data_IF_791361710517
#
_entry.id   IF_791361710517
#
_cell.length_a   1.000
_cell.length_b   1.000
_cell.length_c   1.000
_cell.angle_alpha   90.00
_cell.angle_beta   90.00
_cell.angle_gamma   90.00
#
_symmetry.space_group_name_H-M   'P 1'
#
loop_
_entity.id
_entity.type
_entity.pdbx_description
1 polymer ?
#
# COMPACT_ATOMS: atom_id res chain seq x y z
N UNK A 1 54.85 -9.85 -6.38
CA UNK A 1 54.08 -8.51 -5.49
C UNK A 1 52.08 -8.60 -5.48
N UNK A 2 52.11 -8.15 -7.06
CA UNK A 2 50.95 -8.46 -7.50
C UNK A 2 49.74 -9.47 -6.57
N UNK A 3 50.19 -10.70 -6.95
CA UNK A 3 49.87 -11.80 -6.16
C UNK A 3 49.78 -11.88 -5.08
N UNK A 4 50.10 -11.45 -4.06
CA UNK A 4 49.97 -11.18 -2.56
C UNK A 4 49.16 -10.10 -2.49
N UNK A 5 49.38 -8.97 -2.87
CA UNK A 5 48.42 -7.91 -2.84
C UNK A 5 46.50 -8.62 -3.17
N UNK A 6 46.65 -9.14 -4.32
CA UNK A 6 45.51 -9.96 -4.51
C UNK A 6 44.87 -10.62 -4.18
N UNK A 7 46.00 -11.72 -2.96
CA UNK A 7 45.23 -12.84 -1.78
C UNK A 7 45.01 -11.91 -0.38
N UNK A 8 45.51 -10.75 -0.44
CA UNK A 8 45.10 -9.82 0.68
C UNK A 8 43.21 -9.33 0.25
N UNK A 9 43.24 -8.68 -0.67
CA UNK A 9 42.61 -8.31 -1.32
C UNK A 9 40.97 -9.26 -0.98
N UNK A 10 40.79 -10.48 -1.71
CA UNK A 10 40.54 -11.53 -1.38
C UNK A 10 39.88 -12.05 -0.03
N UNK A 11 41.10 -11.67 0.72
CA UNK A 11 40.66 -12.03 2.19
C UNK A 11 39.97 -10.99 2.75
N UNK A 12 39.64 -9.95 2.22
CA UNK A 12 39.29 -8.95 3.01
C UNK A 12 37.58 -8.81 2.57
N UNK A 13 37.77 -8.57 1.05
CA UNK A 13 36.45 -8.86 0.72
C UNK A 13 35.32 -10.19 0.69
N UNK A 14 35.80 -11.43 1.10
CA UNK A 14 35.78 -12.52 1.87
C UNK A 14 35.30 -12.28 3.55
N UNK A 15 35.76 -11.78 4.52
CA UNK A 15 35.56 -11.04 5.78
C UNK A 15 34.11 -10.18 5.25
N UNK A 16 34.76 -8.92 4.63
CA UNK A 16 32.65 -8.12 4.17
C UNK A 16 32.21 -8.72 3.89
N UNK A 17 31.43 -9.55 2.83
CA UNK A 17 30.59 -10.29 2.54
C UNK A 17 29.95 -11.55 3.63
N UNK A 18 31.05 -12.50 4.95
CA UNK A 18 30.71 -12.56 6.00
C UNK A 18 30.03 -11.78 6.92
N UNK A 19 30.49 -10.78 7.08
CA UNK A 19 30.26 -9.78 8.19
C UNK A 19 28.73 -9.38 7.41
N UNK A 20 28.45 -9.10 6.23
CA UNK A 20 26.82 -8.37 5.36
C UNK A 20 26.11 -10.07 5.97
N UNK A 21 26.54 -11.00 5.30
CA UNK A 21 25.81 -12.19 5.64
C UNK A 21 25.47 -12.19 7.08
N UNK A 22 26.29 -12.14 8.05
CA UNK A 22 25.65 -12.36 9.54
C UNK A 22 25.07 -11.03 9.59
N UNK A 23 25.50 -10.34 9.22
CA UNK A 23 24.51 -8.90 9.95
C UNK A 23 22.79 -9.32 9.15
N UNK A 24 22.71 -9.62 8.17
CA UNK A 24 21.34 -9.87 7.53
C UNK A 24 20.70 -10.95 7.86
N UNK A 25 21.43 -11.79 8.44
CA UNK A 25 20.99 -12.96 9.60
C UNK A 25 19.92 -12.43 11.29
N UNK A 26 20.99 -11.40 11.37
CA UNK A 26 20.36 -10.72 12.54
C UNK A 26 19.79 -9.66 12.80
N UNK A 27 19.31 -9.51 11.31
CA UNK A 27 17.94 -8.13 11.25
C UNK A 27 17.07 -9.22 11.05
N UNK A 28 15.59 -8.24 11.89
CA UNK A 28 14.46 -8.29 11.68
C UNK A 28 14.13 -8.75 10.64
N UNK A 29 13.39 -9.65 10.22
CA UNK A 29 12.71 -10.30 8.97
C UNK A 29 11.19 -10.03 8.79
N UNK A 30 10.61 -9.48 9.70
CA UNK A 30 9.45 -9.33 9.73
C UNK A 30 9.63 -7.56 9.09
N UNK A 31 8.58 -6.63 8.61
CA UNK A 31 8.21 -5.59 8.62
C UNK A 31 6.50 -5.00 8.78
N UNK A 32 6.54 -3.86 9.73
CA UNK A 32 5.18 -3.59 9.34
C UNK A 32 5.16 -2.05 9.91
N UNK A 33 3.76 -1.94 9.05
CA UNK A 33 4.03 0.14 8.38
C UNK A 33 2.63 0.47 8.82
N UNK A 34 2.43 1.43 10.04
CA UNK A 34 0.63 2.04 10.41
C UNK A 34 0.61 3.27 9.77
N UNK A 35 -0.04 3.80 9.38
CA UNK A 35 -0.31 5.36 8.84
C UNK A 35 -1.44 5.34 9.03
N UNK A 36 -2.05 6.65 9.22
CA UNK A 36 -3.43 7.24 9.05
C UNK A 36 -3.56 8.55 8.49
N UNK A 37 -4.47 8.97 8.32
CA UNK A 37 -5.29 10.65 8.36
C UNK A 37 -6.83 11.02 8.18
N UNK A 38 -6.69 11.98 8.65
CA UNK A 38 -7.66 12.60 8.92
C UNK A 38 -8.65 13.31 7.76
N UNK A 39 -9.70 12.51 7.64
CA UNK A 39 -10.51 12.80 5.69
C UNK A 39 -11.76 13.66 6.46
N UNK A 40 -12.00 15.08 6.09
CA UNK A 40 -13.21 15.21 6.06
C UNK A 40 -14.08 15.80 4.95
N UNK A 41 -14.93 13.94 4.79
CA UNK A 41 -16.24 13.70 3.69
C UNK A 41 -16.65 12.82 4.24
N UNK A 42 -17.67 12.28 3.74
CA UNK A 42 -18.51 11.17 4.25
C UNK A 42 -17.51 9.66 4.07
N UNK A 43 -18.15 9.03 5.31
CA UNK A 43 -17.40 7.86 5.33
C UNK A 43 -18.32 6.92 3.72
N UNK A 44 -18.84 7.22 3.41
CA UNK A 44 -19.22 6.20 2.62
C UNK A 44 -18.58 6.82 1.25
N UNK A 45 -17.98 7.48 0.83
CA UNK A 45 -17.64 8.34 -0.16
C UNK A 45 -15.49 7.37 0.16
N UNK A 46 -15.40 7.52 1.13
CA UNK A 46 -14.51 6.81 1.45
C UNK A 46 -14.04 5.21 1.89
N UNK A 47 -14.95 4.99 1.64
CA UNK A 47 -15.67 3.59 1.90
C UNK A 47 -15.58 2.91 0.50
N UNK A 48 -16.07 3.81 -0.58
CA UNK A 48 -16.44 3.25 -1.95
C UNK A 48 -14.53 3.07 -2.48
N UNK A 49 -14.36 4.40 -2.30
CA UNK A 49 -13.37 5.18 -2.91
C UNK A 49 -12.11 3.64 -2.89
N UNK A 50 -11.84 2.74 -1.22
CA UNK A 50 -10.92 2.04 -1.22
C UNK A 50 -11.35 0.72 -1.30
N UNK A 51 -12.99 -0.21 -1.42
CA UNK A 51 -13.18 -0.78 -1.36
C UNK A 51 -13.57 -1.59 -3.23
N UNK A 52 -13.50 -0.36 -4.17
CA UNK A 52 -13.71 -0.72 -5.60
C UNK A 52 -12.15 -0.34 -5.61
N UNK A 53 -11.42 -1.70 -6.74
CA UNK A 53 -10.30 -1.42 -7.53
C UNK A 53 -10.00 -0.40 -8.39
N UNK A 54 -11.37 -0.66 -8.92
CA UNK A 54 -11.71 0.74 -10.33
C UNK A 54 -11.22 2.05 -10.15
N UNK A 55 -11.64 1.90 -8.57
CA UNK A 55 -11.13 3.91 -8.02
C UNK A 55 -9.70 3.89 -7.70
N UNK A 56 -8.81 2.94 -7.17
CA UNK A 56 -7.72 3.31 -6.67
C UNK A 56 -6.88 3.88 -7.77
N UNK A 57 -6.87 3.75 -9.34
CA UNK A 57 -6.09 4.64 -10.05
C UNK A 57 -6.29 6.55 -9.66
N UNK A 58 -7.23 6.96 -9.02
CA UNK A 58 -7.78 7.92 -8.70
C UNK A 58 -6.64 8.38 -7.36
N UNK A 59 -6.48 7.50 -6.73
CA UNK A 59 -5.69 7.77 -5.40
C UNK A 59 -4.08 7.18 -4.70
N UNK A 60 -4.02 5.77 -5.60
CA UNK A 60 -2.99 4.82 -5.91
C UNK A 60 -1.96 5.68 -6.00
N UNK A 61 -0.60 5.87 -5.02
CA UNK A 61 0.38 6.45 -5.89
C UNK A 61 1.88 5.27 -6.43
N UNK A 62 1.16 4.15 -6.71
CA UNK A 62 1.68 2.63 -6.79
C UNK A 62 2.60 3.15 -8.42
N UNK A 63 1.27 4.00 -9.20
CA UNK A 63 2.32 3.81 -10.69
C UNK A 63 3.24 5.40 -10.32
N UNK A 64 3.43 6.40 -9.55
CA UNK A 64 4.34 7.49 -9.59
C UNK A 64 5.38 6.79 -8.74
N UNK A 65 5.56 5.85 -7.86
CA UNK A 65 6.55 4.86 -7.33
C UNK A 65 7.34 4.05 -8.15
N UNK A 66 6.50 3.28 -9.06
CA UNK A 66 6.69 2.28 -9.84
C UNK A 66 5.95 2.87 -11.33
N UNK A 67 6.51 3.83 -12.73
CA UNK A 67 6.34 3.98 -13.83
C UNK A 67 6.03 2.74 -14.32
N UNK A 68 6.73 2.02 -14.50
CA UNK A 68 6.53 0.67 -15.43
C UNK A 68 5.09 -0.59 -14.41
N UNK A 69 4.16 -0.13 -13.56
CA UNK A 69 4.15 -1.36 -12.55
C UNK A 69 2.57 -1.32 -13.64
N UNK A 70 1.86 -2.05 -14.00
CA UNK A 70 1.03 -2.50 -14.56
C UNK A 70 0.02 -3.32 -13.71
N UNK A 71 -1.27 -2.72 -12.94
CA UNK A 71 -2.50 -3.38 -12.97
C UNK A 71 -3.69 -3.98 -13.79
N UNK A 72 -3.95 -4.86 -13.47
CA UNK A 72 -5.24 -5.72 -13.88
C UNK A 72 -6.31 -5.55 -12.83
N UNK A 73 -7.26 -5.14 -13.09
CA UNK A 73 -8.61 -5.63 -12.04
C UNK A 73 -9.37 -6.22 -12.96
N UNK A 74 -9.48 -7.30 -11.69
CA UNK A 74 -10.44 -8.70 -12.04
C UNK A 74 -12.27 -8.81 -11.73
N UNK A 75 -13.32 -9.38 -12.39
CA UNK A 75 -14.22 -9.03 -11.76
C UNK A 75 -14.22 -10.22 -10.75
N UNK A 76 -14.90 -10.23 -9.42
CA UNK A 76 -15.57 -8.91 -8.81
C UNK A 76 -14.67 -7.78 -8.66
N UNK A 77 -14.89 -6.64 -9.35
CA UNK A 77 -13.50 -5.46 -8.83
C UNK A 77 -13.68 -4.46 -7.86
N UNK A 78 -15.12 -4.74 -7.09
CA UNK A 78 -15.38 -4.07 -5.72
C UNK A 78 -15.86 -5.16 -4.98
N UNK A 79 -15.68 -4.86 -3.21
CA UNK A 79 -16.70 -5.11 -2.13
C UNK A 79 -15.46 -6.37 -1.48
N UNK A 80 -16.27 -7.68 -1.39
CA UNK A 80 -15.94 -8.47 -0.95
C UNK A 80 -15.43 -9.77 -1.30
N UNK A 81 -14.16 -10.34 -1.93
CA UNK A 81 -13.59 -11.24 -2.94
C UNK A 81 -13.13 -10.38 -3.68
N UNK A 82 -13.05 -8.94 -4.08
CA UNK A 82 -12.58 -8.58 -5.27
C UNK A 82 -11.25 -8.21 -5.00
N UNK A 83 -10.41 -8.53 -6.21
CA UNK A 83 -8.82 -8.87 -6.71
C UNK A 83 -8.35 -7.86 -7.19
N UNK A 84 -7.40 -7.48 -7.77
CA UNK A 84 -6.35 -6.98 -8.83
C UNK A 84 -5.74 -7.83 -8.42
N UNK A 85 -4.66 -7.91 -9.87
CA UNK A 85 -3.36 -8.39 -9.70
C UNK A 85 -2.44 -7.38 -10.70
N UNK A 86 -0.75 -7.30 -10.42
CA UNK A 86 0.15 -5.85 -10.77
C UNK A 86 1.24 -7.00 -11.19
N UNK A 87 2.28 -6.10 -12.38
CA UNK A 87 4.02 -6.53 -12.59
C UNK A 87 3.94 -5.63 -12.71
N UNK A 88 5.30 -5.46 -11.76
CA UNK A 88 6.13 -4.06 -12.16
C UNK A 88 7.74 -4.58 -11.73
N UNK A 89 8.29 -3.28 -11.03
CA UNK A 89 9.86 -3.41 -11.19
C UNK A 89 9.84 -4.57 -9.75
N UNK A 90 8.94 -4.34 -8.60
CA UNK A 90 9.23 -4.83 -7.37
C UNK A 90 8.41 -6.08 -7.22
N UNK A 91 8.36 -6.80 -8.61
CA UNK A 91 7.69 -8.22 -8.44
C UNK A 91 6.10 -8.34 -9.26
N UNK A 92 6.16 -9.28 -8.76
CA UNK A 92 3.95 -9.17 -9.74
C UNK A 92 3.65 -9.56 -7.81
N UNK A 93 2.16 -9.51 -8.03
CA UNK A 93 0.91 -9.54 -7.12
C UNK A 93 -0.04 -9.23 -7.51
N UNK A 94 -1.02 -10.08 -6.38
CA UNK A 94 -2.13 -10.46 -6.57
C UNK A 94 -3.02 -10.11 -5.47
N UNK A 95 -3.84 -8.69 -4.94
CA UNK A 95 -4.61 -8.29 -3.70
C UNK A 95 -5.91 -8.78 -4.03
N UNK A 96 -6.35 -8.96 -2.64
CA UNK A 96 -7.77 -9.49 -2.60
C UNK A 96 -8.49 -8.94 -1.33
N UNK A 97 -9.75 -8.70 -1.63
CA UNK A 97 -10.25 -8.03 -0.24
C UNK A 97 -11.13 -8.85 0.43
N UNK A 98 -10.46 -9.20 1.42
CA UNK A 98 -10.94 -10.48 2.38
C UNK A 98 -11.95 -10.08 3.27
N UNK A 99 -12.29 -9.20 3.83
CA UNK A 99 -13.43 -8.84 4.60
C UNK A 99 -13.57 -7.34 4.32
N UNK A 100 -15.05 -7.17 4.87
CA UNK A 100 -15.54 -5.32 5.01
C UNK A 100 -16.63 -5.46 5.74
N UNK A 101 -16.05 -4.48 7.21
CA UNK A 101 -17.62 -4.20 7.87
C UNK A 101 -17.58 -2.72 7.69
N UNK A 102 -18.38 -2.54 9.02
CA UNK A 102 -18.54 -1.13 8.87
C UNK A 102 -17.33 -0.16 9.86
N UNK A 103 -15.99 -0.90 10.55
CA UNK A 103 -15.68 -0.03 11.04
C UNK A 103 -13.86 -0.42 10.23
N UNK A 104 -14.16 -1.80 9.74
CA UNK A 104 -12.62 -2.12 9.40
C UNK A 104 -13.28 -3.24 8.04
N UNK A 105 -11.68 -2.60 6.97
CA UNK A 105 -11.63 -3.51 5.65
C UNK A 105 -10.29 -4.57 6.08
N UNK A 106 -10.30 -5.61 5.53
CA UNK A 106 -8.72 -6.31 5.27
C UNK A 106 -9.14 -6.74 3.89
N UNK A 107 -7.21 -6.94 3.37
CA UNK A 107 -7.15 -7.37 2.62
C UNK A 107 -5.69 -8.11 2.16
N UNK A 108 -5.52 -8.91 1.73
CA UNK A 108 -4.55 -9.87 1.56
C UNK A 108 -3.71 -9.48 0.23
N UNK A 109 -2.63 -9.70 0.18
CA UNK A 109 -1.73 -10.02 -1.08
C UNK A 109 -0.86 -11.11 -1.04
N UNK A 110 -1.10 -11.59 -2.14
CA UNK A 110 0.10 -12.57 -2.66
C UNK A 110 1.51 -11.72 -3.31
N UNK A 111 2.38 -12.22 -2.82
CA UNK A 111 3.44 -11.85 -3.70
C UNK A 111 4.41 -12.50 -4.41
N UNK A 112 4.82 -12.46 -5.46
CA UNK A 112 5.81 -13.37 -6.08
C UNK A 112 5.33 -14.97 -5.76
N UNK A 113 4.03 -15.32 -5.51
CA UNK A 113 3.22 -16.33 -5.14
C UNK A 113 3.81 -17.09 -4.28
N UNK A 114 4.73 -16.28 -3.18
CA UNK A 114 5.38 -17.20 -2.34
C UNK A 114 4.83 -16.31 -0.53
N UNK A 115 4.88 -15.35 -0.74
CA UNK A 115 4.69 -14.28 0.75
C UNK A 115 2.89 -13.72 0.38
N UNK A 116 1.93 -14.21 1.63
CA UNK A 116 1.36 -13.54 2.49
C UNK A 116 1.30 -12.34 3.50
N UNK A 117 1.03 -11.54 2.53
CA UNK A 117 1.20 -9.93 3.56
C UNK A 117 -0.21 -10.14 3.84
N UNK A 118 -0.89 -9.52 4.99
CA UNK A 118 -2.25 -9.12 5.74
C UNK A 118 -2.01 -7.27 6.02
N UNK A 119 -3.00 -6.31 5.16
CA UNK A 119 -3.20 -5.06 5.48
C UNK A 119 -4.79 -4.84 5.82
N UNK A 120 -4.60 -3.75 6.60
CA UNK A 120 -5.66 -3.72 7.69
C UNK A 120 -6.18 -1.93 7.40
N UNK A 121 -6.70 -1.79 6.60
CA UNK A 121 -7.92 -0.34 6.77
C UNK A 121 -9.22 0.01 8.08
N UNK A 122 -8.46 0.46 9.06
CA UNK A 122 -9.90 0.75 10.12
C UNK A 122 -10.00 2.15 9.54
N UNK A 123 -11.62 2.46 9.55
CA UNK A 123 -12.52 3.81 9.87
C UNK A 123 -12.87 4.17 11.33
N UNK A 124 -12.48 5.57 11.63
CA UNK A 124 -12.96 6.18 13.21
C UNK A 124 -13.52 6.87 12.75
N UNK A 125 -14.86 7.23 13.15
CA UNK A 125 -15.55 8.22 13.15
C UNK A 125 -15.51 9.01 14.12
N UNK A 126 -14.90 10.34 13.86
CA UNK A 126 -15.53 11.62 15.03
C UNK A 126 -16.15 12.76 14.55
N UNK A 127 -16.04 13.89 15.86
CA UNK A 127 -17.19 14.18 15.53
C UNK A 127 -17.84 14.79 14.11
N UNK A 128 -16.21 15.66 13.60
CA UNK A 128 -17.03 16.12 11.70
C UNK A 128 -15.79 15.63 11.12
N UNK A 129 -15.27 14.39 11.14
CA UNK A 129 -13.91 13.80 10.53
C UNK A 129 -13.25 12.36 10.56
N UNK A 130 -13.19 11.57 9.60
CA UNK A 130 -12.97 10.47 9.81
C UNK A 130 -11.71 10.44 9.71
N UNK A 131 -11.00 9.04 10.71
CA UNK A 131 -9.92 9.01 10.37
C UNK A 131 -9.68 7.77 10.06
N UNK A 132 -8.79 7.94 9.11
CA UNK A 132 -8.88 6.11 8.41
C UNK A 132 -6.95 5.79 8.87
N UNK A 133 -7.17 4.67 8.97
CA UNK A 133 -5.80 3.97 9.40
C UNK A 133 -5.43 2.73 8.83
N UNK A 134 -4.16 2.59 7.87
CA UNK A 134 -4.18 1.59 7.10
C UNK A 134 -2.61 1.36 7.68
N UNK A 135 -2.66 -0.63 8.44
CA UNK A 135 -1.66 -1.33 8.87
C UNK A 135 -1.16 -2.26 7.40
N UNK A 136 0.15 -2.25 7.05
CA UNK A 136 0.17 -3.31 6.53
C UNK A 136 1.29 -4.43 7.65
N UNK A 137 1.47 -5.74 7.50
CA UNK A 137 2.25 -6.64 7.88
C UNK A 137 2.79 -7.50 6.87
N UNK A 138 3.65 -7.99 6.92
CA UNK A 138 4.62 -9.15 6.34
C UNK A 138 5.95 -9.45 6.80
N UNK A 139 6.23 -10.86 6.22
CA UNK A 139 8.01 -11.02 6.08
C UNK A 139 8.59 -11.48 5.09
N UNK A 140 9.86 -11.41 4.80
CA UNK A 140 10.72 -11.07 3.62
C UNK A 140 11.30 -13.12 4.40
N UNK A 141 11.47 -13.89 3.64
CA UNK A 141 11.59 -15.19 3.32
C UNK A 141 13.20 -15.58 2.47
N UNK A 142 13.37 -14.12 2.11
CA UNK A 142 14.83 -14.50 0.89
C UNK A 142 16.10 -15.13 1.75
N UNK A 143 16.58 -16.07 1.62
CA UNK A 143 17.69 -16.69 2.19
C UNK A 143 18.90 -15.35 1.95
N UNK A 144 19.75 -15.43 3.56
CA UNK A 144 20.99 -14.49 3.76
C UNK A 144 20.74 -12.87 3.48
N UNK A 145 19.43 -12.75 2.85
CA UNK A 145 19.20 -10.87 2.51
C UNK A 145 18.02 -10.67 3.29
N UNK A 146 17.37 -11.55 3.78
CA UNK A 146 15.56 -11.45 4.32
C UNK A 146 15.72 -9.77 4.97
N UNK A 147 16.67 -10.15 6.36
CA UNK A 147 16.48 -9.14 7.11
C UNK A 147 16.63 -7.36 6.25
N UNK A 148 17.68 -7.13 5.29
CA UNK A 148 17.93 -6.40 4.35
C UNK A 148 16.72 -5.67 3.77
N UNK A 149 16.07 -6.87 2.95
CA UNK A 149 14.58 -6.34 2.76
C UNK A 149 13.43 -6.00 3.26
N UNK A 150 12.87 -6.59 4.81
CA UNK A 150 12.27 -6.21 5.17
C UNK A 150 12.69 -4.74 5.65
N UNK A 151 14.00 -3.99 5.84
CA UNK A 151 14.32 -2.90 5.98
C UNK A 151 13.48 -1.97 4.72
N UNK A 152 14.00 -2.52 3.45
CA UNK A 152 13.73 -1.70 2.26
C UNK A 152 12.04 -1.86 2.30
N UNK A 153 11.30 -3.30 2.47
CA UNK A 153 9.81 -2.85 2.42
C UNK A 153 9.30 -2.19 3.27
N UNK A 154 9.97 -1.85 4.61
CA UNK A 154 9.43 -1.17 5.31
C UNK A 154 9.43 0.42 5.06
N UNK A 155 10.53 0.98 4.41
CA UNK A 155 10.52 1.97 3.94
C UNK A 155 9.94 2.49 2.87
N UNK A 156 10.06 1.57 1.94
CA UNK A 156 8.87 1.65 0.80
C UNK A 156 7.64 2.50 1.45
N UNK A 157 7.10 1.03 2.30
CA UNK A 157 5.92 1.19 2.20
C UNK A 157 5.05 2.01 3.49
N UNK A 158 6.04 3.12 3.87
CA UNK A 158 6.11 3.64 4.66
C UNK A 158 5.72 4.99 3.98
N UNK A 159 6.70 4.80 2.84
CA UNK A 159 6.40 6.61 2.08
C UNK A 159 5.35 6.68 1.21
N UNK A 160 4.66 4.98 0.64
CA UNK A 160 3.70 4.78 -0.05
C UNK A 160 2.66 5.13 0.39
N UNK A 161 2.13 4.57 1.94
CA UNK A 161 0.84 4.38 2.62
C UNK A 161 0.98 6.30 2.90
N UNK A 162 1.88 6.76 3.52
CA UNK A 162 1.88 8.57 3.54
C UNK A 162 0.82 8.79 2.22
N UNK A 163 1.84 8.86 1.36
CA UNK A 163 1.48 9.53 -0.02
C UNK A 163 -0.31 8.90 -0.30
N UNK A 164 -0.41 8.07 0.07
CA UNK A 164 -1.66 7.45 -0.72
C UNK A 164 -2.33 7.49 0.39
N UNK A 165 -2.70 7.63 1.46
CA UNK A 165 -3.44 8.22 2.21
C UNK A 165 -4.00 9.70 2.44
N UNK A 166 -2.82 10.95 1.96
CA UNK A 166 -3.04 12.08 1.59
C UNK A 166 -3.47 11.97 0.46
N UNK A 167 -3.52 11.42 -0.52
CA UNK A 167 -4.24 11.35 -2.07
C UNK A 167 -5.70 10.88 -1.63
N UNK A 168 -5.83 9.70 -1.02
CA UNK A 168 -6.94 9.38 -0.55
C UNK A 168 -7.89 10.66 -0.22
N UNK A 169 -7.52 11.08 0.58
CA UNK A 169 -8.13 12.09 1.12
C UNK A 169 -8.25 13.49 0.58
N UNK A 170 -7.20 13.60 -0.61
CA UNK A 170 -7.40 15.13 -1.38
C UNK A 170 -8.91 14.65 -2.07
N UNK A 171 -8.58 13.01 -2.85
CA UNK A 171 -9.70 12.81 -4.09
C UNK A 171 -11.17 12.44 -2.88
N UNK A 172 -11.36 12.19 -1.75
CA UNK A 172 -12.62 12.07 -1.13
C UNK A 172 -13.59 13.56 -0.72
N UNK A 173 -12.58 14.27 -0.38
CA UNK A 173 -12.95 15.80 0.11
C UNK A 173 -13.38 16.09 -1.51
N UNK A 174 -12.71 16.38 -2.40
CA UNK A 174 -12.84 16.51 -4.07
C UNK A 174 -14.50 15.93 -4.33
N UNK A 175 -14.56 14.82 -4.06
CA UNK A 175 -15.95 13.82 -4.23
C UNK A 175 -17.02 14.39 -3.49
N UNK A 176 -16.79 14.54 -2.26
CA UNK A 176 -17.95 15.27 -1.35
C UNK A 176 -18.21 16.65 -2.00
N UNK A 177 -17.34 17.40 -1.85
CA UNK A 177 -17.82 18.95 -2.24
C UNK A 177 -18.35 18.74 -3.72
N UNK A 178 -18.11 17.81 -4.64
CA UNK A 178 -19.12 18.11 -6.00
C UNK A 178 -20.29 17.29 -6.08
N UNK A 179 -20.40 16.35 -4.91
CA UNK A 179 -21.84 15.95 -4.52
C UNK A 179 -22.70 16.77 -3.88
N UNK A 180 -21.99 17.70 -2.75
CA UNK A 180 -22.90 18.64 -2.03
C UNK A 180 -23.57 19.72 -3.34
N UNK A 181 -22.20 20.35 -4.00
CA UNK A 181 -22.65 21.58 -5.16
C UNK A 181 -23.89 20.92 -5.78
N UNK A 182 -23.90 19.82 -6.57
CA UNK A 182 -24.52 19.15 -7.76
C UNK A 182 -26.01 19.01 -6.87
N UNK A 183 -26.03 19.16 -5.63
CA UNK A 183 -27.43 18.61 -5.13
C UNK A 183 -28.48 20.16 -4.86
N UNK A 184 -27.85 20.86 -4.72
CA UNK A 184 -27.72 22.20 -4.67
C UNK A 184 -28.30 22.93 -5.79
N UNK A 185 -27.97 23.17 -6.92
CA UNK A 185 -28.29 23.05 -8.49
C UNK A 185 -29.38 22.28 -8.94
N UNK A 186 -29.62 21.38 -8.75
CA UNK A 186 -30.44 20.60 -9.29
C UNK A 186 -32.18 21.05 -8.18
N UNK A 187 -32.10 21.22 -6.98
CA UNK A 187 -32.96 21.79 -6.38
C UNK A 187 -33.39 23.01 -6.45
N UNK A 188 -32.59 23.90 -7.45
CA UNK A 188 -32.84 24.96 -7.95
C UNK A 188 -33.50 25.31 -9.28
N UNK A 189 -32.90 24.40 -10.04
CA UNK A 189 -33.92 24.24 -11.29
C UNK A 189 -35.32 23.69 -11.57
N UNK A 190 -35.98 22.58 -10.15
CA UNK A 190 -37.14 22.48 -10.23
C UNK A 190 -38.20 23.41 -9.75
N UNK A 191 -37.86 24.87 -9.99
CA UNK A 191 -38.94 25.83 -9.12
C UNK A 191 -39.05 26.96 -10.63
N UNK A 192 -38.87 26.71 -11.84
CA UNK A 192 -39.46 27.19 -13.00
C UNK A 192 -39.96 26.07 -14.16
N UNK A 193 -41.54 26.53 -13.07
CA UNK A 193 -42.65 25.91 -13.90
C UNK A 193 -43.69 26.50 -13.67
#
# INVERSE_FOLDING_TARGET
MVIKLLKTLFKYVLVLLLITVVVGLLLPQNYRVSKNVEINANISTIKTLVADFNQWHTWSPWQQVDPSIEFIVNEPGAGVGAHQSWVGQWGHGEMTITSLSENKMTFNILLNNEHIIEGILTFSQQANTNTVTCYIEGQSTTLLISGYMALVYEYILNNTLELGLNNLKTVAQLSDIQSVANSHDSKNSTSTD
#
